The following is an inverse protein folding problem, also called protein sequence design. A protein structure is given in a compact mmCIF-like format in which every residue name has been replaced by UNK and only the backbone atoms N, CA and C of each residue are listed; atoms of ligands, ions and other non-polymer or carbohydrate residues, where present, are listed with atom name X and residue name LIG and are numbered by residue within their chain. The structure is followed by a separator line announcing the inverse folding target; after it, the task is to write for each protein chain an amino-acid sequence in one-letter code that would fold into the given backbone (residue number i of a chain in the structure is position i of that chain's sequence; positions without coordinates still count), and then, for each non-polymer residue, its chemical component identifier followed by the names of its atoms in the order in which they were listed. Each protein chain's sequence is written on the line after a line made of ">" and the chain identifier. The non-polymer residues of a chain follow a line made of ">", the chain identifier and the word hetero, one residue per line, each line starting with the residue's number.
data_IF_028078652957
#
_entry.id   IF_028078652957
#
_cell.length_a   1.000
_cell.length_b   1.000
_cell.length_c   1.000
_cell.angle_alpha   90.00
_cell.angle_beta   90.00
_cell.angle_gamma   90.00
#
_symmetry.space_group_name_H-M   'P 1'
#
loop_
_entity.id
_entity.type
_entity.pdbx_description
1 polymer ?
#
# COMPACT_ATOMS: atom_id res chain seq x y z
N UNK A 1 -14.75 25.16 -48.31
CA UNK A 1 -13.61 23.90 -47.92
C UNK A 1 -13.90 23.14 -47.29
N UNK A 2 -14.77 21.63 -46.83
CA UNK A 2 -14.44 21.08 -46.21
C UNK A 2 -13.09 20.74 -45.06
N UNK A 3 -13.22 20.80 -44.11
CA UNK A 3 -11.78 20.29 -42.82
C UNK A 3 -11.93 18.31 -43.23
N UNK A 4 -10.27 18.13 -42.79
CA UNK A 4 -10.67 17.08 -43.16
C UNK A 4 -11.29 16.04 -41.93
N UNK A 5 -11.96 16.66 -40.80
CA UNK A 5 -12.16 16.40 -39.79
C UNK A 5 -13.84 16.22 -39.84
N UNK A 6 -14.37 17.03 -40.85
CA UNK A 6 -15.60 16.90 -41.30
C UNK A 6 -15.91 16.21 -42.23
N UNK A 7 -14.98 16.04 -43.18
CA UNK A 7 -15.00 14.42 -43.94
C UNK A 7 -15.07 13.14 -43.18
N UNK A 8 -14.26 13.16 -42.52
CA UNK A 8 -14.24 11.85 -41.10
C UNK A 8 -15.26 12.03 -40.39
N UNK A 9 -15.67 12.73 -40.04
CA UNK A 9 -16.72 12.45 -38.83
C UNK A 9 -18.27 11.86 -39.85
N UNK A 10 -18.50 12.10 -41.00
CA UNK A 10 -19.37 11.82 -42.35
C UNK A 10 -19.46 10.65 -42.62
N UNK A 11 -18.01 10.30 -42.61
CA UNK A 11 -17.66 8.42 -42.76
C UNK A 11 -17.77 7.58 -41.84
N UNK A 12 -17.67 7.99 -40.65
CA UNK A 12 -17.65 6.87 -39.09
C UNK A 12 -18.97 6.36 -38.77
N UNK A 13 -19.75 7.97 -39.43
CA UNK A 13 -21.53 7.97 -38.82
C UNK A 13 -21.34 7.87 -37.29
N UNK A 14 -22.90 7.94 -36.56
CA UNK A 14 -23.09 7.85 -35.26
C UNK A 14 -22.25 6.87 -34.73
N UNK A 15 -21.75 7.27 -33.56
CA UNK A 15 -21.11 6.45 -32.86
C UNK A 15 -21.58 5.74 -31.98
N UNK A 16 -21.69 4.62 -32.20
CA UNK A 16 -22.04 3.22 -31.66
C UNK A 16 -22.34 3.53 -30.01
N UNK A 17 -22.99 3.75 -28.77
CA UNK A 17 -22.34 3.49 -27.80
C UNK A 17 -21.81 1.98 -27.76
N UNK A 18 -20.89 1.96 -26.51
CA UNK A 18 -20.00 0.12 -26.91
C UNK A 18 -21.07 -0.25 -25.23
N UNK A 19 -21.37 -1.42 -25.90
CA UNK A 19 -22.20 -2.76 -25.00
C UNK A 19 -21.29 -2.77 -24.13
N UNK A 20 -22.12 -3.26 -23.05
CA UNK A 20 -21.41 -3.99 -21.50
C UNK A 20 -20.47 -4.75 -21.62
N UNK A 21 -20.78 -6.01 -22.41
CA UNK A 21 -20.39 -6.82 -22.81
C UNK A 21 -18.81 -6.69 -23.80
N UNK A 22 -18.98 -5.82 -24.50
CA UNK A 22 -17.67 -4.71 -25.55
C UNK A 22 -16.69 -3.89 -24.63
N UNK A 23 -17.54 -3.90 -23.56
CA UNK A 23 -16.70 -2.75 -22.27
C UNK A 23 -15.85 -3.61 -22.02
N UNK A 24 -16.46 -5.08 -21.43
CA UNK A 24 -15.63 -5.88 -20.26
C UNK A 24 -14.94 -7.07 -21.20
N UNK A 25 -15.22 -7.16 -22.36
CA UNK A 25 -14.12 -7.66 -23.53
C UNK A 25 -12.95 -7.25 -23.53
N UNK A 26 -13.27 -5.40 -23.32
CA UNK A 26 -11.70 -4.74 -23.98
C UNK A 26 -10.90 -4.37 -22.90
N UNK A 27 -11.70 -4.26 -21.62
CA UNK A 27 -11.29 -4.80 -20.24
C UNK A 27 -10.17 -6.39 -19.78
N UNK A 28 -10.89 -7.20 -19.91
CA UNK A 28 -10.05 -8.35 -20.03
C UNK A 28 -9.13 -8.40 -21.03
N UNK A 29 -9.15 -8.11 -22.38
CA UNK A 29 -8.01 -7.88 -23.39
C UNK A 29 -7.19 -7.01 -23.03
N UNK A 30 -7.40 -5.90 -22.22
CA UNK A 30 -6.38 -4.73 -21.79
C UNK A 30 -5.53 -5.54 -20.75
N UNK A 31 -6.13 -6.17 -19.63
CA UNK A 31 -5.83 -6.37 -18.47
C UNK A 31 -4.39 -8.03 -19.00
N UNK A 32 -5.52 -8.64 -19.71
CA UNK A 32 -4.21 -9.51 -20.15
C UNK A 32 -2.86 -8.99 -21.39
N UNK A 33 -2.95 -8.06 -21.84
CA UNK A 33 -1.53 -7.68 -22.53
C UNK A 33 -1.03 -6.40 -21.56
N UNK A 34 -1.73 -6.59 -20.47
CA UNK A 34 -0.67 -5.82 -19.12
C UNK A 34 -0.20 -6.68 -18.57
N UNK A 35 -0.97 -7.62 -18.08
CA UNK A 35 0.16 -8.60 -17.73
C UNK A 35 1.21 -9.90 -18.29
N UNK A 36 0.95 -9.87 -19.78
CA UNK A 36 1.88 -9.89 -20.77
C UNK A 36 3.43 -8.92 -20.71
N UNK A 37 3.06 -7.61 -20.39
CA UNK A 37 3.92 -6.56 -20.51
C UNK A 37 4.91 -6.54 -19.38
N UNK A 38 4.20 -6.53 -18.37
CA UNK A 38 4.90 -6.89 -16.88
C UNK A 38 5.92 -8.28 -16.75
N UNK A 39 5.32 -9.20 -17.61
CA UNK A 39 6.33 -10.17 -17.43
C UNK A 39 7.17 -10.10 -18.29
N UNK A 40 7.17 -9.10 -19.59
CA UNK A 40 8.28 -9.18 -20.60
C UNK A 40 9.11 -7.85 -19.72
N UNK A 41 8.97 -7.23 -19.10
CA UNK A 41 9.36 -5.51 -18.41
C UNK A 41 10.81 -6.26 -17.39
N UNK A 42 10.50 -7.67 -16.79
CA UNK A 42 11.38 -7.99 -15.41
C UNK A 42 11.92 -8.50 -15.92
N UNK A 43 12.59 -9.07 -17.77
CA UNK A 43 13.25 -9.60 -18.12
C UNK A 43 14.61 -8.70 -18.91
N UNK A 44 14.39 -7.09 -18.79
CA UNK A 44 15.57 -6.56 -19.61
C UNK A 44 15.75 -5.15 -18.49
N UNK A 45 16.11 -4.99 -17.01
CA UNK A 45 16.46 -4.07 -16.24
C UNK A 45 17.51 -4.34 -16.01
N UNK A 46 19.14 -4.56 -16.74
CA UNK A 46 20.01 -4.87 -16.30
C UNK A 46 21.01 -4.19 -17.38
N UNK A 47 21.02 -2.50 -17.60
CA UNK A 47 22.39 -1.73 -18.46
C UNK A 47 21.69 -0.70 -18.07
N UNK A 48 23.14 -0.01 -17.04
CA UNK A 48 23.95 1.45 -17.44
C UNK A 48 23.95 2.59 -15.91
N UNK A 49 24.76 2.92 -16.05
CA UNK A 49 26.16 3.13 -14.71
C UNK A 49 25.44 4.33 -14.32
N UNK A 50 26.26 4.66 -13.47
CA UNK A 50 27.10 5.50 -11.89
C UNK A 50 27.28 6.75 -12.88
N UNK A 51 27.01 7.73 -11.86
CA UNK A 51 27.80 9.01 -11.49
C UNK A 51 27.21 9.45 -10.25
N UNK A 52 28.18 9.64 -9.26
CA UNK A 52 28.15 10.60 -8.27
C UNK A 52 28.69 11.68 -8.25
N UNK A 53 28.50 13.04 -7.91
CA UNK A 53 28.80 13.91 -6.92
C UNK A 53 28.38 14.30 -6.03
N UNK A 54 29.33 14.83 -5.32
CA UNK A 54 29.19 15.25 -3.70
C UNK A 54 29.17 16.71 -3.84
N UNK A 55 28.64 17.75 -3.51
CA UNK A 55 28.66 19.29 -3.69
C UNK A 55 28.09 19.49 -2.16
N UNK A 56 28.99 19.77 -0.74
CA UNK A 56 28.93 20.66 0.60
C UNK A 56 29.04 22.17 0.01
N UNK A 57 27.88 23.02 0.59
CA UNK A 57 28.60 24.30 0.93
C UNK A 57 27.65 24.77 2.38
N UNK A 58 28.47 24.75 3.43
CA UNK A 58 27.95 25.95 4.05
C UNK A 58 28.29 27.07 4.13
N UNK A 59 27.53 28.29 4.50
CA UNK A 59 27.64 29.39 4.97
C UNK A 59 26.78 29.89 6.10
N UNK A 60 27.85 30.35 7.07
CA UNK A 60 27.02 30.53 8.04
C UNK A 60 27.27 32.33 8.15
N UNK A 61 25.98 32.83 9.48
CA UNK A 61 26.40 33.92 10.22
C UNK A 61 24.66 35.20 9.82
N UNK A 62 24.69 35.34 11.19
CA UNK A 62 23.94 36.73 11.83
C UNK A 62 23.01 36.88 12.60
N UNK A 63 23.29 36.43 13.73
CA UNK A 63 22.40 37.18 14.93
C UNK A 63 22.66 38.52 14.88
N UNK A 64 21.71 39.63 15.25
CA UNK A 64 22.07 39.74 16.59
C UNK A 64 20.25 39.86 17.52
N UNK A 65 21.14 39.96 19.02
CA UNK A 65 19.45 40.43 19.86
C UNK A 65 19.81 41.58 20.57
N UNK A 66 17.90 41.42 20.64
CA UNK A 66 17.43 42.72 20.79
C UNK A 66 16.22 42.66 21.84
N UNK A 67 16.39 42.58 23.17
CA UNK A 67 15.20 42.02 24.57
C UNK A 67 13.68 43.66 24.57
N UNK A 68 12.76 43.15 24.43
CA UNK A 68 12.05 43.67 25.90
C UNK A 68 10.88 42.29 26.17
N UNK A 69 10.27 42.03 27.15
CA UNK A 69 9.49 41.74 27.22
C UNK A 69 8.18 41.79 27.81
N UNK A 70 6.83 41.24 28.67
CA UNK A 70 5.41 40.43 27.62
C UNK A 70 4.31 41.52 27.73
N UNK A 71 3.40 41.27 26.98
CA UNK A 71 2.21 41.56 27.24
C UNK A 71 0.83 40.27 26.84
N UNK A 72 0.15 39.96 28.33
CA UNK A 72 -0.99 39.02 28.09
C UNK A 72 -2.35 39.39 27.23
N UNK A 73 -2.43 38.58 26.61
CA UNK A 73 -3.65 38.59 26.11
C UNK A 73 -4.99 36.98 25.99
N UNK A 74 -6.13 37.02 26.91
CA UNK A 74 -6.66 36.18 27.49
C UNK A 74 -7.50 35.23 26.51
N UNK A 75 -7.79 33.64 26.29
CA UNK A 75 -8.17 33.04 26.05
C UNK A 75 -9.13 33.54 24.63
N UNK A 76 -9.26 32.99 23.54
CA UNK A 76 -10.59 32.63 22.75
C UNK A 76 -10.64 31.24 22.98
N UNK A 77 -12.06 31.73 23.74
CA UNK A 77 -12.71 30.03 23.48
C UNK A 77 -13.48 29.79 22.02
N UNK A 78 -12.46 29.24 21.25
CA UNK A 78 -12.89 28.19 20.04
C UNK A 78 -14.15 27.20 20.64
N UNK A 79 -14.73 27.39 20.33
CA UNK A 79 -16.18 26.59 20.46
C UNK A 79 -15.74 25.41 19.25
N UNK A 80 -15.38 24.06 19.05
CA UNK A 80 -15.27 23.17 18.44
C UNK A 80 -16.47 22.21 17.97
N UNK A 81 -17.32 22.94 17.00
CA UNK A 81 -17.64 22.22 16.35
C UNK A 81 -17.84 20.28 16.15
N UNK A 82 -18.36 19.34 16.50
CA UNK A 82 -17.59 18.21 16.57
C UNK A 82 -17.85 17.60 15.44
N UNK A 83 -17.10 17.80 14.28
CA UNK A 83 -16.60 16.69 12.98
C UNK A 83 -16.69 15.50 13.87
N UNK A 84 -17.39 14.44 12.91
CA UNK A 84 -17.41 13.22 13.20
C UNK A 84 -16.59 12.49 13.36
N UNK A 85 -15.32 12.64 14.54
CA UNK A 85 -14.32 11.60 14.36
C UNK A 85 -14.17 10.32 13.54
N UNK A 86 -13.59 10.38 12.89
CA UNK A 86 -13.47 8.81 12.08
C UNK A 86 -13.63 7.64 13.44
N UNK A 87 -13.62 6.87 13.41
CA UNK A 87 -14.09 5.81 14.49
C UNK A 87 -12.21 5.59 14.67
N UNK A 88 -11.39 6.05 15.68
CA UNK A 88 -10.01 5.41 16.48
C UNK A 88 -9.65 4.45 15.64
N UNK A 89 -8.68 4.30 15.05
CA UNK A 89 -8.07 3.27 15.01
C UNK A 89 -7.85 2.34 16.29
N UNK A 90 -8.64 1.33 16.69
CA UNK A 90 -8.39 0.80 17.62
C UNK A 90 -8.11 -0.81 17.31
N UNK A 91 -7.27 -1.07 17.89
CA UNK A 91 -6.62 -2.83 17.36
C UNK A 91 -7.28 -3.29 18.63
N UNK A 92 -8.59 -4.42 18.80
CA UNK A 92 -9.16 -5.54 19.38
C UNK A 92 -8.54 -6.74 19.34
N UNK A 93 -8.67 -7.23 20.41
CA UNK A 93 -8.27 -9.34 20.27
C UNK A 93 -9.13 -9.99 18.80
N UNK A 94 -8.32 -10.36 18.41
CA UNK A 94 -8.77 -11.62 16.97
C UNK A 94 -9.28 -12.23 17.69
N UNK A 95 -10.63 -12.84 17.81
CA UNK A 95 -11.70 -13.56 18.22
C UNK A 95 -12.07 -14.66 17.18
N UNK A 96 -11.77 -14.48 16.08
CA UNK A 96 -11.91 -15.71 14.97
C UNK A 96 -10.90 -16.74 14.94
N UNK A 97 -11.15 -17.88 14.18
CA UNK A 97 -10.47 -18.91 13.96
C UNK A 97 -8.64 -18.34 13.39
N UNK A 98 -7.80 -19.08 13.98
CA UNK A 98 -6.58 -18.35 13.86
C UNK A 98 -6.15 -19.47 12.86
N UNK A 99 -5.33 -18.97 11.61
CA UNK A 99 -4.67 -20.03 10.54
C UNK A 99 -3.86 -20.49 10.81
N UNK A 100 -3.46 -21.55 10.21
CA UNK A 100 -2.34 -22.00 10.32
C UNK A 100 -0.81 -21.84 10.29
N UNK A 101 -1.03 -21.11 8.90
CA UNK A 101 0.05 -20.21 9.07
C UNK A 101 0.51 -19.23 9.33
N UNK A 102 -0.51 -18.16 9.99
CA UNK A 102 -0.03 -17.26 11.01
C UNK A 102 -0.76 -17.14 11.97
N UNK A 103 -0.24 -16.07 13.19
CA UNK A 103 -1.00 -16.12 14.39
C UNK A 103 -1.39 -14.75 14.26
N UNK A 104 -2.80 -13.88 14.57
CA UNK A 104 -3.25 -12.61 14.32
C UNK A 104 -3.45 -12.72 15.73
N UNK A 105 -2.98 -12.19 16.61
CA UNK A 105 -3.59 -11.57 18.26
C UNK A 105 -4.68 -10.53 18.14
N UNK A 106 -4.76 -9.23 17.17
CA UNK A 106 -5.12 -8.27 17.50
C UNK A 106 -5.75 -7.70 15.69
N UNK A 107 -6.53 -7.43 15.63
CA UNK A 107 -7.08 -6.77 14.17
C UNK A 107 -7.92 -5.70 14.50
N UNK A 108 -8.06 -4.32 13.83
CA UNK A 108 -8.68 -3.14 14.29
C UNK A 108 -10.33 -3.32 14.07
N UNK A 109 -10.86 -2.47 14.89
CA UNK A 109 -12.35 -2.81 15.56
C UNK A 109 -13.09 -2.45 13.94
N UNK A 110 -14.33 -3.56 13.97
CA UNK A 110 -14.64 -3.48 12.46
C UNK A 110 -13.89 -3.97 11.36
N UNK A 111 -13.56 -4.96 11.86
CA UNK A 111 -12.08 -5.89 10.53
C UNK A 111 -11.90 -7.05 11.02
N UNK A 112 -12.12 -8.23 10.07
CA UNK A 112 -11.85 -9.48 10.04
C UNK A 112 -11.06 -10.04 8.99
N UNK A 113 -10.51 -11.43 9.45
CA UNK A 113 -9.55 -12.31 8.46
C UNK A 113 -10.58 -12.49 7.74
N UNK A 114 -10.59 -12.56 6.51
CA UNK A 114 -11.65 -12.70 5.22
C UNK A 114 -11.31 -13.82 4.07
N UNK A 115 -9.63 -14.03 4.37
CA UNK A 115 -9.16 -15.23 3.54
C UNK A 115 -8.09 -15.58 4.02
N UNK A 116 -7.56 -16.90 3.62
CA UNK A 116 -6.02 -17.35 4.60
C UNK A 116 -5.90 -18.39 3.24
N UNK A 117 -4.46 -18.09 2.79
CA UNK A 117 -3.83 -19.70 2.54
C UNK A 117 -2.27 -19.45 3.33
N UNK A 118 -1.71 -20.54 3.21
CA UNK A 118 -0.55 -21.16 3.24
C UNK A 118 0.64 -19.87 3.71
N UNK A 119 0.17 -19.17 2.17
CA UNK A 119 1.02 -18.25 2.17
C UNK A 119 0.75 -16.35 2.38
N UNK A 120 -0.60 -16.28 2.78
CA UNK A 120 -1.28 -15.55 2.49
C UNK A 120 -2.65 -15.38 3.77
N UNK A 121 -2.66 -14.62 4.26
CA UNK A 121 -3.80 -13.70 5.05
C UNK A 121 -4.15 -12.57 4.20
N UNK A 122 -5.81 -12.17 4.20
CA UNK A 122 -6.27 -10.78 3.97
C UNK A 122 -7.34 -10.29 5.15
N UNK A 123 -7.37 -9.38 5.96
CA UNK A 123 -7.52 -8.48 6.62
C UNK A 123 -8.19 -7.14 5.83
N UNK A 124 -10.02 -7.53 6.30
CA UNK A 124 -10.52 -6.16 5.61
C UNK A 124 -12.39 -6.06 6.53
N UNK A 125 -12.63 -4.85 6.10
CA UNK A 125 -14.07 -4.75 7.12
C UNK A 125 -14.86 -5.91 7.07
N UNK A 126 -15.64 -5.75 8.15
CA UNK A 126 -16.60 -7.24 8.55
C UNK A 126 -17.67 -7.15 7.59
N UNK A 127 -18.43 -7.69 7.02
CA UNK A 127 -19.10 -7.78 5.90
C UNK A 127 -18.99 -7.34 4.56
N UNK A 128 -17.74 -7.47 4.54
CA UNK A 128 -17.59 -7.35 2.84
C UNK A 128 -18.01 -8.75 1.65
N UNK A 129 -18.33 -7.75 0.92
CA UNK A 129 -18.65 -9.18 0.33
C UNK A 129 -18.04 -10.38 -0.76
N UNK A 130 -16.68 -9.44 -1.10
CA UNK A 130 -15.70 -9.97 -1.23
C UNK A 130 -14.54 -10.75 -0.45
N UNK A 131 -14.98 -11.71 0.19
CA UNK A 131 -13.89 -12.64 0.73
C UNK A 131 -13.22 -13.48 0.14
N UNK A 132 -13.10 -12.97 -1.48
CA UNK A 132 -11.18 -13.83 -2.13
C UNK A 132 -10.20 -13.41 -1.67
N UNK A 133 -9.67 -14.46 -0.97
CA UNK A 133 -8.33 -14.18 -0.34
C UNK A 133 -7.21 -13.58 -1.39
N UNK A 134 -7.52 -13.86 -2.85
CA UNK A 134 -6.61 -13.39 -3.76
C UNK A 134 -6.80 -11.80 -4.06
N UNK A 135 -8.03 -11.28 -3.66
CA UNK A 135 -8.46 -9.81 -4.21
C UNK A 135 -8.21 -9.04 -2.81
N UNK A 136 -7.34 -8.39 -3.20
CA UNK A 136 -6.79 -7.13 -1.95
C UNK A 136 -7.49 -5.56 -2.27
N UNK A 137 -8.43 -5.27 -3.31
CA UNK A 137 -9.27 -4.17 -2.83
C UNK A 137 -10.16 -3.69 -2.15
N UNK A 138 -9.89 -3.24 -1.18
CA UNK A 138 -10.30 -2.42 0.22
C UNK A 138 -9.64 -3.48 1.26
N UNK A 139 -8.48 -4.07 1.44
CA UNK A 139 -8.42 -5.13 2.37
C UNK A 139 -6.83 -4.57 2.45
N UNK A 140 -6.51 -5.55 3.75
CA UNK A 140 -4.84 -5.06 3.89
C UNK A 140 -4.14 -7.11 3.36
N UNK A 141 -3.09 -7.10 3.15
CA UNK A 141 -2.48 -8.60 2.22
C UNK A 141 -1.40 -8.17 3.76
N UNK A 142 -1.54 -9.93 3.91
CA UNK A 142 -0.40 -10.07 4.97
C UNK A 142 0.10 -11.37 4.15
N UNK A 143 1.64 -11.07 4.06
CA UNK A 143 1.66 -12.28 3.37
C UNK A 143 3.41 -12.68 3.67
N UNK A 144 3.82 -13.92 3.34
CA UNK A 144 5.54 -14.42 2.90
C UNK A 144 5.94 -13.58 1.83
N UNK A 145 6.89 -12.77 1.74
CA UNK A 145 7.62 -12.55 0.48
C UNK A 145 7.81 -14.25 -0.04
N UNK A 146 7.46 -13.44 -1.81
CA UNK A 146 7.91 -14.66 -2.86
C UNK A 146 9.19 -15.37 -2.91
N UNK A 147 9.30 -16.34 -2.83
CA UNK A 147 10.40 -16.94 -3.37
C UNK A 147 11.21 -16.56 -4.76
N UNK A 148 10.32 -16.45 -5.28
CA UNK A 148 10.84 -15.54 -6.57
C UNK A 148 11.54 -14.25 -6.89
N UNK A 149 10.76 -13.60 -5.87
CA UNK A 149 11.15 -12.01 -5.35
C UNK A 149 12.92 -11.75 -4.90
N UNK A 150 13.34 -11.77 -6.09
CA UNK A 150 14.88 -11.71 -5.61
C UNK A 150 15.55 -10.52 -6.02
N UNK A 151 15.99 -9.51 -5.31
CA UNK A 151 16.96 -8.28 -5.57
C UNK A 151 16.55 -7.10 -4.27
N UNK A 152 16.97 -5.76 -5.02
CA UNK A 152 17.03 -4.98 -3.61
C UNK A 152 15.60 -4.07 -3.96
N UNK A 153 15.41 -3.78 -2.53
CA UNK A 153 13.77 -3.42 -2.49
C UNK A 153 13.73 -2.20 -3.07
N UNK A 154 12.72 -1.76 -3.98
CA UNK A 154 12.35 -1.19 -4.86
C UNK A 154 11.84 0.72 -3.83
N UNK A 155 13.06 1.25 -4.63
CA UNK A 155 12.51 2.59 -3.63
C UNK A 155 13.87 2.80 -2.77
N UNK A 156 13.71 3.58 -2.27
CA UNK A 156 14.59 3.50 -0.31
C UNK A 156 13.62 2.89 0.81
N UNK A 157 14.21 2.46 1.21
CA UNK A 157 13.31 1.45 2.12
C UNK A 157 13.88 2.28 3.55
N UNK A 158 12.73 2.58 4.19
CA UNK A 158 12.90 3.36 5.30
C UNK A 158 12.38 2.49 6.67
N UNK A 159 13.52 2.51 7.48
CA UNK A 159 13.50 1.60 8.30
C UNK A 159 12.69 1.92 9.50
N UNK A 160 12.25 0.98 10.14
CA UNK A 160 11.33 1.13 11.18
C UNK A 160 11.27 0.01 12.03
N UNK A 161 10.93 0.06 13.92
CA UNK A 161 11.09 -1.09 14.58
C UNK A 161 9.51 -1.14 14.85
N UNK A 162 9.43 -2.55 14.91
CA UNK A 162 7.98 -3.07 15.27
C UNK A 162 8.23 -4.47 16.42
N UNK A 163 8.21 -3.30 17.42
CA UNK A 163 8.66 -4.10 18.78
C UNK A 163 10.06 -4.47 18.74
N UNK A 164 10.66 -5.33 19.00
CA UNK A 164 12.02 -5.79 18.83
C UNK A 164 12.22 -6.15 17.79
N UNK A 165 11.54 -6.18 16.39
CA UNK A 165 12.30 -6.86 15.04
C UNK A 165 12.04 -5.50 13.91
N UNK A 166 13.09 -5.43 13.71
CA UNK A 166 13.59 -4.62 12.61
C UNK A 166 12.72 -4.82 11.17
N UNK A 167 11.62 -3.64 10.91
CA UNK A 167 10.99 -3.73 9.33
C UNK A 167 11.82 -2.53 8.83
N UNK A 168 11.15 -2.34 7.50
CA UNK A 168 11.55 -1.21 6.44
C UNK A 168 9.94 -1.26 5.64
N UNK A 169 9.73 0.21 5.75
CA UNK A 169 8.62 0.61 4.63
C UNK A 169 8.88 0.43 3.51
N UNK A 170 8.21 0.16 2.43
CA UNK A 170 8.17 0.79 0.84
C UNK A 170 7.21 1.10 0.36
N UNK A 171 7.16 2.37 -0.82
CA UNK A 171 6.38 2.70 -1.46
C UNK A 171 5.84 1.80 -2.79
N UNK A 172 4.54 1.50 -2.87
CA UNK A 172 4.18 0.32 -4.13
C UNK A 172 3.54 0.98 -4.99
N UNK A 173 4.32 1.65 -6.10
CA UNK A 173 3.32 2.37 -6.78
C UNK A 173 2.18 1.26 -7.67
N UNK A 174 1.04 1.90 -7.57
CA UNK A 174 -0.12 0.63 -8.22
C UNK A 174 -0.94 1.37 -9.43
N UNK A 175 -1.48 0.35 -10.19
CA UNK A 175 -2.35 1.05 -11.45
C UNK A 175 -3.45 1.58 -10.99
N UNK A 176 -3.79 1.42 -9.74
CA UNK A 176 -5.61 1.89 -9.14
C UNK A 176 -5.31 2.84 -7.76
N UNK A 177 -4.16 3.09 -7.49
CA UNK A 177 -3.62 3.68 -6.61
C UNK A 177 -2.11 3.21 -6.32
N UNK A 178 -1.22 4.53 -5.30
CA UNK A 178 -0.13 3.81 -4.50
C UNK A 178 -0.80 2.70 -3.43
N UNK A 179 0.52 2.78 -2.67
CA UNK A 179 0.11 1.80 -1.80
C UNK A 179 1.52 2.15 -0.62
N UNK A 180 1.71 1.52 0.16
CA UNK A 180 2.54 1.10 1.18
C UNK A 180 3.28 -0.28 1.69
N UNK A 181 4.08 -1.31 1.55
CA UNK A 181 4.40 -2.21 1.96
C UNK A 181 5.10 -2.02 3.20
N UNK A 182 4.81 -2.96 4.52
CA UNK A 182 5.60 -2.98 5.41
C UNK A 182 6.62 -4.73 5.08
N UNK A 183 7.87 -4.64 5.29
CA UNK A 183 8.59 -5.98 5.29
C UNK A 183 9.44 -5.79 6.70
N UNK A 184 9.09 -6.70 6.84
CA UNK A 184 9.69 -7.48 8.50
C UNK A 184 10.90 -8.98 8.31
N UNK A 185 11.48 -8.87 8.62
CA UNK A 185 12.80 -9.77 8.47
C UNK A 185 12.47 -11.41 9.07
N UNK A 186 11.93 -12.60 8.20
CA UNK A 186 11.24 -13.50 9.74
C UNK A 186 13.05 -14.16 10.03
N UNK A 187 12.80 -15.36 11.23
CA UNK A 187 14.16 -16.38 11.42
C UNK A 187 14.61 -16.75 10.41
N UNK A 188 13.42 -17.23 9.34
CA UNK A 188 13.61 -17.88 8.48
C UNK A 188 14.13 -17.60 7.34
N UNK A 189 15.08 -16.41 7.26
CA UNK A 189 15.38 -15.52 6.17
C UNK A 189 14.71 -14.99 5.05
N UNK A 190 12.86 -15.23 5.41
CA UNK A 190 12.01 -14.69 4.15
C UNK A 190 11.48 -13.06 4.75
N UNK A 191 10.98 -12.46 4.23
CA UNK A 191 10.67 -10.83 4.78
C UNK A 191 8.74 -11.93 5.07
N UNK A 192 8.18 -10.97 6.09
CA UNK A 192 6.54 -11.25 5.99
C UNK A 192 6.17 -9.48 5.60
N UNK A 193 5.47 -9.51 4.52
CA UNK A 193 5.23 -8.24 4.41
C UNK A 193 3.84 -8.25 4.35
N UNK A 194 3.15 -6.57 4.66
CA UNK A 194 2.13 -6.09 4.99
C UNK A 194 1.80 -5.09 4.28
N UNK A 195 0.81 -5.35 2.85
CA UNK A 195 0.79 -4.46 2.15
C UNK A 195 -0.53 -3.90 1.80
N UNK A 196 -0.75 -2.28 2.33
CA UNK A 196 -1.85 -1.26 2.67
C UNK A 196 -2.35 -0.83 1.31
N UNK A 197 -2.75 -1.00 0.40
CA UNK A 197 -2.47 -0.04 -0.35
C UNK A 197 -4.00 1.43 0.04
N UNK A 198 -3.89 2.47 -1.13
CA UNK A 198 -4.64 3.15 -0.95
C UNK A 198 -5.91 3.61 -0.81
N UNK A 199 -6.89 3.98 0.24
CA UNK A 199 -8.09 3.95 0.22
C UNK A 199 -8.55 3.17 1.51
N UNK A 200 -7.90 2.12 1.78
CA UNK A 200 -7.94 1.59 3.03
C UNK A 200 -7.51 2.28 4.20
N UNK A 201 -6.84 3.37 4.13
CA UNK A 201 -6.75 4.60 4.87
C UNK A 201 -5.71 4.72 6.60
N UNK A 202 -5.09 3.43 6.43
CA UNK A 202 -4.29 3.55 7.47
C UNK A 202 -2.96 3.89 6.81
N UNK A 203 -2.53 4.80 8.43
CA UNK A 203 -1.38 5.13 9.02
C UNK A 203 -0.03 4.20 9.09
N UNK A 204 1.11 4.71 8.99
CA UNK A 204 2.63 3.89 9.69
C UNK A 204 2.40 3.44 10.80
N UNK A 205 1.97 4.54 11.76
CA UNK A 205 1.85 3.69 13.24
C UNK A 205 1.13 2.53 13.07
N UNK A 206 0.02 2.34 12.46
CA UNK A 206 -1.32 1.57 12.32
C UNK A 206 -0.78 0.74 12.11
N UNK A 207 -0.32 0.62 11.11
CA UNK A 207 0.57 -0.45 10.32
C UNK A 207 1.27 -1.23 11.27
N UNK A 208 2.55 -0.60 11.77
CA UNK A 208 3.23 -0.73 12.43
C UNK A 208 2.93 -1.44 14.06
N UNK A 209 1.40 -1.29 14.44
CA UNK A 209 0.47 -1.98 15.44
C UNK A 209 0.04 -2.84 15.19
N UNK A 210 -0.58 -2.90 14.27
CA UNK A 210 -1.19 -4.39 13.87
C UNK A 210 0.30 -5.16 13.13
N UNK A 211 0.98 -4.72 13.00
CA UNK A 211 1.97 -6.22 12.36
C UNK A 211 2.92 -6.75 13.60
N UNK A 212 2.95 -5.88 15.25
CA UNK A 212 3.15 -6.41 16.10
C UNK A 212 2.69 -7.40 16.83
N UNK A 213 1.68 -7.83 16.24
CA UNK A 213 0.07 -8.56 16.92
C UNK A 213 0.21 -9.44 15.73
N UNK A 214 1.11 -9.76 14.80
CA UNK A 214 1.03 -11.14 13.31
C UNK A 214 2.55 -11.93 13.42
N UNK A 215 2.30 -12.91 14.07
CA UNK A 215 3.56 -13.90 13.99
C UNK A 215 3.15 -14.85 12.85
N UNK A 216 4.35 -15.11 12.20
CA UNK A 216 4.75 -16.11 11.37
C UNK A 216 4.96 -17.49 11.76
N UNK A 217 4.40 -18.16 11.41
CA UNK A 217 3.95 -19.92 11.80
C UNK A 217 5.54 -20.55 11.07
N UNK A 218 5.25 -21.75 11.94
CA UNK A 218 6.17 -22.82 10.84
C UNK A 218 5.61 -23.74 9.83
N UNK A 219 4.00 -23.41 9.78
CA UNK A 219 3.59 -24.11 8.17
C UNK A 219 3.45 -23.13 7.03
N UNK A 220 3.90 -21.65 7.64
CA UNK A 220 3.67 -20.88 6.36
C UNK A 220 5.38 -21.33 5.75
N UNK A 221 4.43 -21.13 3.97
CA UNK A 221 4.80 -21.16 2.90
C UNK A 221 5.25 -20.13 1.81
N UNK A 222 6.19 -19.61 1.32
CA UNK A 222 6.22 -18.32 0.97
C UNK A 222 5.45 -18.66 -0.74
N UNK A 223 4.88 -17.93 -1.16
CA UNK A 223 4.47 -17.76 -2.25
C UNK A 223 4.95 -17.86 -3.87
N UNK A 224 4.80 -18.25 -4.32
CA UNK A 224 5.40 -17.97 -6.35
C UNK A 224 4.81 -17.02 -6.85
N UNK A 225 5.22 -16.19 -7.56
CA UNK A 225 4.89 -14.78 -8.17
C UNK A 225 6.16 -14.33 -8.76
#
# INVERSE_FOLDING_TARGET
>A
MMNLQDGLARIAGPGAEPTREQVVADLARGQKALRRRRTMQTAAGSAFAVAAVAAAFAFASGSPAATTTPEAKAPVTSTTTADAKAPAFQLIAYKGKQPDAFTVAQVPAGYEVQGVTEGSLTVGPEGMADQDPNSFVGKVAVMLQSVDEHGKMPGKPEKVMIGDREGFFVKRPGSEGDGISLFIMQPSGMNLEIQVWDGVGWSRDQIVAFAEGVTVNKNAKPGRG
#
